data_IF_055446569997
#
_entry.id   IF_055446569997
#
_cell.length_a   1.000
_cell.length_b   1.000
_cell.length_c   1.000
_cell.angle_alpha   90.00
_cell.angle_beta   90.00
_cell.angle_gamma   90.00
#
_symmetry.space_group_name_H-M   'P 1'
#
loop_
_entity.id
_entity.type
_entity.pdbx_description
1 polymer ?
#
# COMPACT_ATOMS: atom_id res chain seq x y z
N UNK A 1 22.14 7.34 32.54
CA UNK A 1 22.07 7.34 31.69
C UNK A 1 21.07 5.75 31.38
N UNK A 2 20.84 5.12 32.73
CA UNK A 2 19.79 4.06 32.59
C UNK A 2 18.51 4.56 32.07
N UNK A 3 17.80 5.14 32.68
CA UNK A 3 16.31 5.94 32.47
C UNK A 3 16.72 6.36 30.84
N UNK A 4 17.48 7.08 29.90
CA UNK A 4 17.81 7.52 28.89
C UNK A 4 17.37 6.49 27.88
N UNK A 5 18.38 5.14 28.30
CA UNK A 5 18.12 4.21 26.78
C UNK A 5 16.78 3.56 27.04
N UNK A 6 16.15 2.91 28.16
CA UNK A 6 14.61 3.06 28.89
C UNK A 6 13.79 3.56 27.36
N UNK A 7 14.37 4.64 27.41
CA UNK A 7 13.32 6.10 26.85
C UNK A 7 13.37 5.43 24.71
N UNK A 8 14.92 5.60 24.99
CA UNK A 8 15.01 5.05 23.48
C UNK A 8 14.88 3.99 22.39
N UNK A 9 14.79 2.45 23.62
CA UNK A 9 13.73 1.45 23.54
C UNK A 9 12.44 1.84 23.00
N UNK A 10 11.64 2.51 24.14
CA UNK A 10 10.38 2.14 23.60
C UNK A 10 10.33 3.07 22.62
N UNK A 11 10.48 4.13 22.11
CA UNK A 11 10.87 4.80 21.12
C UNK A 11 10.23 3.86 19.64
N UNK A 12 11.85 3.31 19.75
CA UNK A 12 11.92 2.19 18.42
C UNK A 12 10.82 1.32 18.68
N UNK A 13 10.52 0.63 19.76
CA UNK A 13 9.57 -0.04 19.52
C UNK A 13 8.28 0.64 19.11
N UNK A 14 7.44 1.85 19.11
CA UNK A 14 6.06 1.97 19.00
C UNK A 14 6.70 2.57 17.80
N UNK A 15 7.77 3.21 16.98
CA UNK A 15 7.91 3.22 15.28
C UNK A 15 8.11 1.73 14.89
N UNK A 16 9.14 0.63 14.86
CA UNK A 16 8.71 -0.73 14.39
C UNK A 16 7.37 -1.32 14.47
N UNK A 17 6.35 -0.94 15.24
CA UNK A 17 4.76 -1.22 15.27
C UNK A 17 3.94 -0.46 14.45
N UNK A 18 4.18 0.72 14.68
CA UNK A 18 3.94 1.70 13.40
C UNK A 18 4.20 1.63 11.90
N UNK A 19 5.13 1.03 11.41
CA UNK A 19 5.65 0.36 10.29
C UNK A 19 4.70 -0.78 10.25
N UNK A 20 4.77 -1.29 10.48
CA UNK A 20 4.18 -2.61 11.02
C UNK A 20 2.53 -2.84 10.12
N UNK A 21 1.75 -1.93 11.35
CA UNK A 21 0.55 -1.33 10.70
C UNK A 21 0.49 -1.00 9.92
N UNK A 22 0.64 -0.24 9.43
CA UNK A 22 0.91 0.47 7.81
C UNK A 22 1.00 -0.42 6.97
N UNK A 23 2.28 -1.52 6.81
CA UNK A 23 2.77 -2.11 5.70
C UNK A 23 1.20 -3.18 5.56
N UNK A 24 0.81 -3.89 6.80
CA UNK A 24 -0.69 -4.55 6.66
C UNK A 24 -1.63 -4.00 6.27
N UNK A 25 -1.91 -2.83 6.43
CA UNK A 25 -3.14 -1.76 5.72
C UNK A 25 -2.65 -1.82 4.18
N UNK A 26 -1.47 -1.56 3.45
CA UNK A 26 -1.15 -1.28 2.18
C UNK A 26 -1.33 -3.19 2.04
N UNK A 27 -1.46 -3.92 2.42
CA UNK A 27 -1.16 -5.15 1.41
C UNK A 27 -3.19 -5.47 1.53
N UNK A 28 -3.56 -5.29 2.63
CA UNK A 28 -4.96 -5.30 2.65
C UNK A 28 -5.76 -4.43 1.57
N UNK A 29 -5.02 -3.32 1.50
CA UNK A 29 -5.87 -2.68 0.28
C UNK A 29 -5.75 -3.43 -0.82
N UNK A 30 -4.65 -3.94 -1.29
CA UNK A 30 -3.82 -3.95 -2.33
C UNK A 30 -4.99 -5.27 -2.85
N UNK A 31 -5.03 -6.19 -1.75
CA UNK A 31 -5.75 -7.35 -2.08
C UNK A 31 -6.90 -7.40 -2.28
N UNK A 32 -7.70 -6.15 -1.95
CA UNK A 32 -8.87 -5.84 -2.66
C UNK A 32 -8.98 -4.93 -4.12
N UNK A 33 -7.99 -4.98 -4.54
CA UNK A 33 -8.30 -4.05 -6.29
C UNK A 33 -8.41 -5.71 -6.73
N UNK A 34 -9.53 -5.53 -7.71
CA UNK A 34 -9.47 -6.75 -8.63
C UNK A 34 -8.10 -6.83 -9.79
N UNK A 35 -7.90 -8.07 -9.71
CA UNK A 35 -6.80 -8.82 -10.85
C UNK A 35 -6.90 -7.91 -12.50
N UNK A 36 -7.66 -7.74 -12.77
CA UNK A 36 -7.83 -7.21 -13.84
C UNK A 36 -7.60 -5.14 -13.91
N UNK A 37 -8.10 -4.69 -12.83
CA UNK A 37 -7.73 -3.71 -12.38
C UNK A 37 -6.34 -3.20 -11.94
N UNK A 38 -5.49 -4.70 -11.13
CA UNK A 38 -4.10 -4.40 -10.99
C UNK A 38 -3.56 -4.62 -11.87
N UNK A 39 -3.89 -5.80 -13.12
CA UNK A 39 -2.90 -6.18 -14.05
C UNK A 39 -3.01 -4.75 -14.87
N UNK A 40 -3.94 -3.66 -15.07
CA UNK A 40 -3.92 -2.64 -16.35
C UNK A 40 -3.00 -1.43 -15.55
N UNK A 41 -3.14 -1.51 -14.00
CA UNK A 41 -2.60 -0.26 -13.57
C UNK A 41 -0.66 -0.82 -13.71
N UNK A 42 -0.43 -2.00 -13.36
CA UNK A 42 0.92 -2.59 -13.57
C UNK A 42 1.44 -2.38 -15.18
N UNK A 43 0.77 -2.18 -16.08
CA UNK A 43 0.89 -2.45 -17.24
C UNK A 43 1.27 -0.66 -17.27
N UNK A 44 0.34 0.18 -16.58
CA UNK A 44 0.86 1.72 -16.82
C UNK A 44 1.73 1.70 -16.23
N UNK A 45 1.97 1.64 -15.08
CA UNK A 45 3.20 2.34 -13.97
C UNK A 45 4.15 1.47 -14.36
N UNK A 46 4.49 0.10 -15.21
CA UNK A 46 5.84 -0.55 -15.71
C UNK A 46 6.61 -1.07 -14.65
N UNK A 47 7.36 -1.98 -15.10
CA UNK A 47 8.42 -2.68 -14.40
C UNK A 47 8.72 -1.93 -13.51
N UNK A 48 8.65 -2.55 -12.10
CA UNK A 48 9.60 -1.94 -10.47
C UNK A 48 8.46 -1.63 -10.18
N UNK A 49 7.25 -1.13 -10.62
CA UNK A 49 6.94 -0.13 -9.53
C UNK A 49 5.79 -0.80 -8.33
N UNK A 50 5.90 -0.29 -7.08
CA UNK A 50 5.74 -0.47 -5.66
C UNK A 50 4.38 -0.75 -5.30
N UNK A 51 3.73 -1.78 -4.57
CA UNK A 51 2.80 -1.62 -3.91
C UNK A 51 1.92 -0.47 -4.16
N UNK A 52 2.47 0.76 -2.91
CA UNK A 52 2.52 1.82 -2.91
C UNK A 52 1.73 2.72 -3.94
N UNK A 53 2.60 2.55 -5.04
CA UNK A 53 2.37 3.34 -6.10
C UNK A 53 1.43 3.09 -6.80
N UNK A 54 1.24 1.40 -6.70
CA UNK A 54 -0.30 1.02 -7.47
C UNK A 54 -1.22 1.14 -6.76
N UNK A 55 -1.45 1.59 -5.35
CA UNK A 55 -2.77 1.85 -4.52
C UNK A 55 -2.48 3.70 -4.75
N UNK A 56 -1.63 4.60 -4.51
CA UNK A 56 -1.94 5.65 -4.73
C UNK A 56 -2.39 5.98 -6.37
N UNK A 57 -1.93 5.45 -7.51
CA UNK A 57 -2.63 4.98 -8.46
C UNK A 57 -4.25 4.64 -8.65
N UNK A 58 -4.50 3.61 -8.14
CA UNK A 58 -5.56 2.98 -7.78
C UNK A 58 -6.91 4.17 -7.09
N UNK A 59 -6.38 5.12 -6.18
CA UNK A 59 -7.03 6.23 -5.36
C UNK A 59 -7.51 7.35 -6.65
N UNK A 60 -6.06 7.65 -7.26
CA UNK A 60 -6.21 9.06 -8.04
C UNK A 60 -6.77 8.78 -9.18
N UNK A 61 -6.97 7.49 -9.81
CA UNK A 61 -7.68 7.34 -10.95
C UNK A 61 -8.72 6.13 -10.76
N UNK A 62 -9.32 6.64 -9.41
CA UNK A 62 -10.43 5.63 -9.28
C UNK A 62 -11.63 5.34 -10.62
N UNK A 63 -11.73 6.41 -11.05
CA UNK A 63 -13.24 6.53 -12.28
C UNK A 63 -12.90 5.46 -12.78
N UNK A 64 -11.14 5.51 -13.62
CA UNK A 64 -10.50 4.93 -15.17
C UNK A 64 -10.73 3.24 -14.39
N UNK A 65 -10.06 3.35 -13.21
CA UNK A 65 -9.98 1.49 -12.80
C UNK A 65 -11.68 1.15 -12.66
N UNK A 66 -12.34 1.42 -12.15
CA UNK A 66 -13.92 1.21 -12.16
C UNK A 66 -14.77 1.05 -13.39
N UNK A 67 -13.81 1.65 -14.64
CA UNK A 67 -14.13 1.34 -16.11
C UNK A 67 -13.69 -0.02 -16.69
N UNK A 68 -12.42 -0.23 -16.25
CA UNK A 68 -11.84 -1.73 -16.43
C UNK A 68 -12.18 -2.94 -15.31
N UNK A 69 -13.34 -2.38 -14.36
CA UNK A 69 -13.39 -3.57 -13.10
C UNK A 69 -14.76 -3.69 -14.20
N UNK A 70 -15.63 -2.90 -15.20
CA UNK A 70 -16.73 -2.77 -15.74
C UNK A 70 -17.28 -3.39 -17.21
N UNK A 71 -15.78 -3.30 -17.73
CA UNK A 71 -15.50 -4.06 -19.08
C UNK A 71 -15.29 -5.37 -19.02
N UNK A 72 -15.31 -6.14 -18.03
CA UNK A 72 -14.74 -7.75 -17.70
C UNK A 72 -16.09 -8.37 -17.70
N UNK A 73 -17.31 -7.52 -17.74
CA UNK A 73 -18.56 -8.06 -17.20
C UNK A 73 -19.52 -8.10 -18.48
#
# INVERSE_FOLDING_TARGET
>A
MKNLIFFVIILILIILVGSWEFHITEQERLQNIPDIVYEHIYLKLGDGCTDSEILEYYDAHRAECNKVELEDF
#
